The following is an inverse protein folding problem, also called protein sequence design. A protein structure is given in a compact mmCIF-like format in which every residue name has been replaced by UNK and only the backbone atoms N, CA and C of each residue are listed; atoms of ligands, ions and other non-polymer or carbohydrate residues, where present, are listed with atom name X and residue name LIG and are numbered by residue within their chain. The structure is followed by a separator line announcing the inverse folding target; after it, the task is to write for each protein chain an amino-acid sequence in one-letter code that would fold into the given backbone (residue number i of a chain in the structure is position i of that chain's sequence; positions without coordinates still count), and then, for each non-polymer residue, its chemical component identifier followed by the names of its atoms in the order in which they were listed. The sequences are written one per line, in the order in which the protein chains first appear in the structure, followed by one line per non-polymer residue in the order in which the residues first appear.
data_IF_963706831074
#
_entry.id   IF_963706831074
#
_cell.length_a   1.000
_cell.length_b   1.000
_cell.length_c   1.000
_cell.angle_alpha   90.00
_cell.angle_beta   90.00
_cell.angle_gamma   90.00
#
_symmetry.space_group_name_H-M   'P 1'
#
loop_
_entity.id
_entity.type
_entity.pdbx_description
1 polymer ?
#
# COMPACT_ATOMS: atom_id res chain seq x y z
N UNK A 1 48.13 7.72 -17.80
CA UNK A 1 47.18 8.92 -16.32
C UNK A 1 46.70 7.95 -15.75
N UNK A 2 47.08 7.18 -14.34
CA UNK A 2 46.45 6.20 -13.84
C UNK A 2 45.31 6.74 -12.81
N UNK A 3 44.25 5.85 -12.94
CA UNK A 3 43.19 6.15 -12.05
C UNK A 3 43.56 5.94 -10.49
N UNK A 4 44.23 5.61 -9.99
CA UNK A 4 44.38 4.82 -8.90
C UNK A 4 45.32 6.21 -8.09
N UNK A 5 45.61 7.38 -8.56
CA UNK A 5 46.03 8.50 -8.10
C UNK A 5 44.90 9.50 -8.15
N UNK A 6 43.66 9.61 -8.53
CA UNK A 6 42.64 10.39 -8.39
C UNK A 6 42.25 10.72 -6.75
N UNK A 7 41.98 11.67 -6.26
CA UNK A 7 41.75 12.29 -4.70
C UNK A 7 40.14 11.09 -4.76
N UNK A 8 39.27 11.45 -5.16
CA UNK A 8 37.98 10.95 -5.34
C UNK A 8 38.05 9.33 -5.04
N UNK A 9 39.52 8.56 -5.64
CA UNK A 9 39.54 7.26 -5.64
C UNK A 9 39.66 7.11 -3.90
N UNK A 10 40.64 7.68 -3.28
CA UNK A 10 41.26 7.85 -2.19
C UNK A 10 40.16 8.18 -0.97
N UNK A 11 39.08 8.89 -1.18
CA UNK A 11 38.30 9.25 -0.07
C UNK A 11 36.82 8.02 -0.23
N UNK A 12 36.65 7.25 -1.52
CA UNK A 12 35.49 6.68 -1.28
C UNK A 12 36.26 5.12 -1.27
N UNK A 13 37.07 4.84 -0.72
CA UNK A 13 38.15 3.52 -0.61
C UNK A 13 38.01 3.06 0.93
N UNK A 14 37.41 4.69 1.82
CA UNK A 14 38.03 3.26 3.16
C UNK A 14 36.88 4.22 3.79
N UNK A 15 35.63 3.03 3.83
CA UNK A 15 36.46 1.63 5.50
C UNK A 15 36.44 0.22 5.18
N UNK A 16 37.24 -0.19 4.50
CA UNK A 16 37.74 -1.69 4.06
C UNK A 16 39.06 -1.71 4.03
N UNK A 17 39.85 -2.28 4.95
CA UNK A 17 41.22 -2.62 5.08
C UNK A 17 41.96 -1.30 5.43
N UNK A 18 41.83 -1.70 6.71
CA UNK A 18 43.07 -1.45 7.40
C UNK A 18 43.56 -2.91 8.30
N UNK A 19 44.48 -3.64 7.55
CA UNK A 19 44.97 -4.75 8.02
C UNK A 19 45.97 -4.71 9.26
N UNK A 20 45.63 -4.62 10.57
CA UNK A 20 46.95 -5.26 11.70
C UNK A 20 47.57 -6.23 11.62
N UNK A 21 49.01 -5.74 12.02
CA UNK A 21 49.73 -6.54 11.83
C UNK A 21 49.82 -7.95 12.54
N UNK A 22 49.34 -9.14 12.04
CA UNK A 22 49.94 -10.79 12.50
C UNK A 22 49.95 -10.81 13.97
N UNK A 23 48.85 -11.87 14.30
CA UNK A 23 48.64 -12.99 14.79
C UNK A 23 47.88 -13.56 14.49
N UNK A 24 48.12 -15.31 14.48
CA UNK A 24 46.72 -16.35 14.20
C UNK A 24 46.06 -16.03 12.59
N UNK A 25 46.24 -16.42 11.61
CA UNK A 25 45.50 -16.83 10.78
C UNK A 25 43.87 -17.39 11.45
N UNK A 26 42.99 -16.16 11.67
CA UNK A 26 41.62 -16.48 11.91
C UNK A 26 41.02 -17.09 10.44
N UNK A 27 40.59 -18.46 11.08
CA UNK A 27 40.35 -19.66 10.05
C UNK A 27 38.92 -19.07 10.17
N UNK A 28 38.22 -17.60 9.30
CA UNK A 28 36.94 -17.49 9.11
C UNK A 28 36.32 -18.58 8.38
N UNK A 29 35.80 -19.25 8.96
CA UNK A 29 35.22 -20.97 8.73
C UNK A 29 33.87 -19.92 7.74
N UNK A 30 33.38 -20.21 6.47
CA UNK A 30 32.90 -20.04 5.37
C UNK A 30 31.26 -19.85 6.18
N UNK A 31 31.13 -20.59 6.82
CA UNK A 31 29.85 -19.87 7.65
C UNK A 31 29.34 -18.65 8.48
N UNK A 32 30.91 -17.86 8.76
CA UNK A 32 30.67 -17.15 9.64
C UNK A 32 30.63 -15.44 8.41
N UNK A 33 31.25 -16.04 7.21
CA UNK A 33 31.01 -14.59 6.84
C UNK A 33 29.58 -14.80 5.64
N UNK A 34 29.13 -15.73 5.45
CA UNK A 34 27.55 -16.61 5.02
C UNK A 34 26.46 -16.02 5.93
N UNK A 35 27.06 -15.68 7.53
CA UNK A 35 25.57 -15.69 8.04
C UNK A 35 25.94 -13.61 8.38
N UNK A 36 27.24 -13.56 8.09
CA UNK A 36 27.17 -11.73 8.43
C UNK A 36 27.29 -11.00 6.99
N UNK A 37 26.91 -11.85 6.31
CA UNK A 37 26.58 -11.72 4.76
C UNK A 37 24.97 -11.81 4.12
N UNK A 38 24.16 -12.73 5.18
CA UNK A 38 23.04 -12.97 4.81
C UNK A 38 22.35 -12.16 6.11
N UNK A 39 22.66 -11.51 7.11
CA UNK A 39 22.12 -10.49 7.60
C UNK A 39 22.13 -9.33 6.97
N UNK A 40 23.14 -8.75 6.16
CA UNK A 40 23.31 -7.70 5.40
C UNK A 40 22.92 -7.48 4.49
N UNK A 41 22.11 -8.58 4.26
CA UNK A 41 21.28 -8.98 2.79
C UNK A 41 19.98 -9.11 3.57
N UNK A 42 19.82 -9.02 4.35
CA UNK A 42 18.23 -8.72 4.95
C UNK A 42 18.07 -7.35 5.81
N UNK A 43 19.23 -6.55 6.23
CA UNK A 43 19.12 -5.36 6.52
C UNK A 43 19.02 -4.10 5.47
N UNK A 44 19.68 -4.15 4.61
CA UNK A 44 19.46 -3.45 3.57
C UNK A 44 17.87 -3.52 2.28
N UNK A 45 17.66 -4.58 2.28
CA UNK A 45 16.43 -5.13 1.51
C UNK A 45 15.16 -3.97 1.35
N UNK A 46 14.60 -3.42 0.43
CA UNK A 46 13.91 -2.85 0.28
C UNK A 46 12.54 -2.88 -1.19
N UNK A 47 11.56 -3.63 -1.05
CA UNK A 47 10.30 -3.77 -1.99
C UNK A 47 10.04 -2.28 -2.49
N UNK A 48 10.78 -2.00 -3.44
CA UNK A 48 9.88 -0.64 -4.19
C UNK A 48 8.75 -1.29 -5.10
N UNK A 49 7.81 -1.06 -4.65
CA UNK A 49 6.21 -1.27 -5.08
C UNK A 49 5.90 -0.72 -6.29
N UNK A 50 5.68 -0.88 -7.74
CA UNK A 50 4.79 -0.35 -8.86
C UNK A 50 3.17 -0.80 -8.18
N UNK A 51 3.22 -1.84 -8.16
CA UNK A 51 1.58 -2.13 -7.73
C UNK A 51 1.53 -3.49 -6.67
N UNK A 52 -0.04 -2.42 -5.78
CA UNK A 52 -0.21 -3.26 -4.57
C UNK A 52 -1.58 -3.26 -4.87
N UNK A 53 -2.39 -4.17 -5.00
CA UNK A 53 -3.52 -4.91 -6.01
C UNK A 53 -4.26 -5.47 -4.70
N UNK A 54 -5.28 -4.86 -3.58
CA UNK A 54 -6.19 -5.41 -2.91
C UNK A 54 -7.44 -5.89 -3.50
N UNK A 55 -8.53 -7.42 -3.90
CA UNK A 55 -9.51 -7.38 -4.75
C UNK A 55 -10.08 -8.34 -3.37
N UNK A 56 -11.51 -8.63 -4.14
CA UNK A 56 -12.37 -10.04 -3.54
C UNK A 56 -12.63 -9.74 -2.02
N UNK A 57 -13.06 -8.81 -1.25
CA UNK A 57 -12.98 -8.09 -0.28
C UNK A 57 -14.06 -9.46 0.67
N UNK A 58 -13.84 -10.08 1.87
CA UNK A 58 -14.76 -10.71 2.03
C UNK A 58 -14.61 -10.20 3.60
N UNK A 59 -15.53 -10.87 4.93
CA UNK A 59 -15.33 -10.66 6.03
C UNK A 59 -14.12 -10.73 6.68
N UNK A 60 -13.65 -12.30 6.16
CA UNK A 60 -12.29 -12.74 6.69
C UNK A 60 -11.14 -13.36 5.51
N UNK A 61 -11.35 -13.08 4.14
CA UNK A 61 -10.42 -12.67 3.30
C UNK A 61 -10.74 -11.71 2.60
N UNK A 62 -8.56 -11.32 1.66
CA UNK A 62 -8.85 -10.57 0.43
C UNK A 62 -8.21 -11.51 -0.59
N UNK A 63 -8.40 -10.93 -1.48
CA UNK A 63 -7.30 -11.41 -2.52
C UNK A 63 -5.90 -9.87 -2.82
N UNK A 64 -4.91 -10.85 -2.86
CA UNK A 64 -3.34 -9.75 -2.95
C UNK A 64 -2.67 -10.33 -3.92
N UNK A 65 -2.43 -9.08 -4.86
CA UNK A 65 -1.08 -9.07 -5.67
C UNK A 65 -0.40 -8.00 -5.50
N UNK A 66 1.17 -8.28 -5.51
CA UNK A 66 1.81 -7.18 -5.66
C UNK A 66 2.91 -7.03 -6.76
N UNK A 67 3.38 -6.17 -7.01
CA UNK A 67 4.55 -5.94 -7.95
C UNK A 67 5.61 -4.90 -8.12
N UNK A 68 6.72 -5.10 -7.89
CA UNK A 68 8.06 -4.30 -7.77
C UNK A 68 9.19 -5.28 -7.52
N UNK A 69 10.46 -4.06 -7.53
CA UNK A 69 11.31 -4.38 -7.22
C UNK A 69 12.06 -4.92 -6.12
N UNK A 70 12.61 -5.98 -5.75
CA UNK A 70 13.70 -6.06 -4.64
C UNK A 70 15.20 -5.53 -4.49
N UNK A 71 15.71 -4.00 -4.10
CA UNK A 71 16.68 -3.59 -4.04
C UNK A 71 16.97 -3.59 -2.74
N UNK A 72 18.30 -3.50 -2.85
CA UNK A 72 19.31 -3.42 -1.44
C UNK A 72 19.49 -4.76 -1.06
N UNK A 73 19.49 -5.77 -2.33
CA UNK A 73 19.90 -7.15 -1.63
C UNK A 73 21.37 -7.33 -1.46
N UNK A 74 22.41 -6.63 -1.72
CA UNK A 74 23.67 -6.89 -1.72
C UNK A 74 24.37 -7.12 -2.69
N UNK A 75 25.86 -7.14 -2.69
CA UNK A 75 26.79 -7.41 -3.76
C UNK A 75 26.82 -8.85 -4.08
N UNK A 76 26.43 -9.84 -3.53
CA UNK A 76 26.58 -11.10 -4.11
C UNK A 76 25.11 -11.57 -4.36
N UNK A 77 24.47 -12.62 -5.80
CA UNK A 77 23.89 -12.99 -6.24
C UNK A 77 23.23 -14.23 -5.40
N UNK A 78 22.13 -13.80 -5.10
CA UNK A 78 21.40 -15.27 -3.75
C UNK A 78 20.01 -15.53 -4.24
N UNK A 79 19.88 -16.20 -3.82
CA UNK A 79 18.35 -17.32 -4.18
C UNK A 79 17.92 -17.53 -2.70
N UNK A 80 16.76 -16.57 -2.71
CA UNK A 80 15.73 -16.68 -1.53
C UNK A 80 14.96 -17.85 -1.77
N UNK A 81 14.49 -18.93 -1.17
CA UNK A 81 14.00 -19.98 -1.65
C UNK A 81 12.18 -19.48 -1.10
N UNK A 82 11.17 -19.84 -1.80
CA UNK A 82 10.09 -20.22 -2.09
C UNK A 82 9.49 -19.95 -0.09
N UNK A 83 8.74 -19.15 0.07
CA UNK A 83 8.24 -19.63 1.69
C UNK A 83 6.94 -18.53 1.89
N UNK A 84 6.46 -18.70 3.15
CA UNK A 84 4.80 -18.28 3.40
C UNK A 84 5.81 -16.65 4.79
N UNK A 85 5.26 -15.53 4.18
CA UNK A 85 5.41 -14.42 4.69
C UNK A 85 4.49 -14.08 5.69
N UNK A 86 4.65 -13.70 6.76
CA UNK A 86 3.74 -13.08 7.48
C UNK A 86 3.34 -11.51 6.85
N UNK A 87 2.31 -10.87 7.05
CA UNK A 87 1.66 -9.37 6.81
C UNK A 87 1.67 -8.92 8.10
N UNK A 88 2.03 -8.61 8.48
CA UNK A 88 2.68 -6.65 9.47
C UNK A 88 2.74 -5.67 9.28
N UNK A 89 1.80 -5.09 10.16
CA UNK A 89 1.50 -3.38 10.03
C UNK A 89 1.57 -2.97 11.81
N UNK A 90 2.53 -1.98 11.85
CA UNK A 90 3.05 -1.37 12.90
C UNK A 90 3.22 -2.38 13.97
N UNK A 91 4.40 -3.47 14.08
CA UNK A 91 4.66 -4.40 14.72
C UNK A 91 3.44 -5.70 14.60
N UNK A 92 2.34 -5.62 14.11
CA UNK A 92 1.43 -6.51 14.37
C UNK A 92 1.59 -7.15 13.40
N UNK A 93 0.85 -8.56 13.13
CA UNK A 93 0.20 -9.38 12.25
C UNK A 93 -1.24 -9.64 11.78
N UNK A 94 -1.16 -9.77 10.72
CA UNK A 94 -2.66 -9.71 10.63
C UNK A 94 -3.05 -10.83 9.00
N UNK A 95 -2.05 -11.25 8.43
CA UNK A 95 -2.22 -12.41 7.37
C UNK A 95 -0.92 -12.82 7.10
N UNK A 96 -1.25 -14.13 6.13
CA UNK A 96 -0.05 -14.51 5.61
C UNK A 96 0.08 -14.57 3.76
N UNK A 97 1.70 -14.70 3.48
CA UNK A 97 1.46 -14.82 1.85
C UNK A 97 2.58 -15.56 1.28
N UNK A 98 2.41 -16.37 0.86
CA UNK A 98 3.24 -17.07 -0.17
C UNK A 98 3.95 -16.63 -0.72
N UNK A 99 5.29 -15.93 -0.59
CA UNK A 99 6.31 -15.16 -1.77
C UNK A 99 6.85 -16.30 -2.33
N UNK A 100 7.26 -16.27 -4.04
CA UNK A 100 7.80 -16.86 -4.85
C UNK A 100 9.45 -17.11 -4.88
N UNK A 101 10.30 -18.26 -4.88
CA UNK A 101 11.34 -18.10 -4.90
C UNK A 101 11.80 -16.70 -6.03
N UNK A 102 12.93 -16.15 -5.20
CA UNK A 102 13.55 -14.73 -5.33
C UNK A 102 14.96 -15.14 -5.79
N UNK A 103 15.62 -14.61 -6.93
CA UNK A 103 17.06 -14.76 -7.31
C UNK A 103 17.33 -12.82 -7.40
N UNK A 104 18.27 -13.01 -6.08
CA UNK A 104 18.91 -11.60 -5.80
C UNK A 104 19.72 -11.04 -7.15
N UNK A 105 19.87 -9.81 -6.94
CA UNK A 105 21.34 -9.03 -8.16
C UNK A 105 21.17 -7.77 -7.43
N UNK A 106 22.86 -7.28 -7.58
CA UNK A 106 23.06 -6.45 -7.96
C UNK A 106 22.67 -4.95 -7.92
N UNK A 107 21.83 -5.25 -9.23
CA UNK A 107 21.08 -3.99 -9.78
C UNK A 107 19.93 -4.22 -9.15
N UNK A 108 18.97 -4.83 -8.02
CA UNK A 108 17.47 -5.17 -7.73
C UNK A 108 17.48 -6.48 -8.62
N UNK A 109 16.07 -7.06 -8.06
CA UNK A 109 15.18 -8.12 -9.26
C UNK A 109 13.98 -7.89 -9.44
N UNK A 110 13.03 -8.25 -9.85
CA UNK A 110 12.04 -8.16 -10.25
C UNK A 110 10.96 -8.97 -8.99
N UNK A 111 9.88 -8.94 -8.46
CA UNK A 111 9.37 -8.90 -7.59
C UNK A 111 8.02 -9.25 -7.70
N UNK A 112 7.36 -10.54 -7.80
CA UNK A 112 5.54 -10.62 -8.51
C UNK A 112 5.29 -11.57 -7.14
N UNK A 113 4.26 -11.21 -6.30
CA UNK A 113 3.01 -12.00 -5.90
C UNK A 113 2.12 -12.64 -6.57
N UNK A 114 1.52 -13.19 -6.87
CA UNK A 114 0.65 -13.51 -7.82
C UNK A 114 -0.63 -12.96 -7.20
N UNK A 115 -1.92 -13.30 -7.97
CA UNK A 115 -2.77 -12.79 -7.23
C UNK A 115 -3.28 -14.39 -6.53
N UNK A 116 -3.60 -14.17 -4.64
CA UNK A 116 -3.20 -14.93 -4.33
C UNK A 116 -4.56 -14.56 -2.99
N UNK A 117 -5.83 -15.52 -2.19
CA UNK A 117 -6.27 -15.40 -1.17
C UNK A 117 -5.19 -14.97 0.05
N UNK A 118 -5.77 -14.48 1.35
CA UNK A 118 -5.64 -14.30 2.28
C UNK A 118 -6.35 -14.24 3.42
N UNK A 119 -6.39 -14.94 4.28
CA UNK A 119 -7.12 -14.84 5.21
C UNK A 119 -6.64 -14.10 6.41
N UNK A 120 -7.14 -13.39 6.94
CA UNK A 120 -7.30 -12.50 8.05
C UNK A 120 -7.65 -12.74 9.23
N UNK A 121 -5.92 -12.41 10.21
CA UNK A 121 -5.86 -13.46 11.40
C UNK A 121 -6.36 -12.56 11.90
N UNK A 122 -6.07 -11.16 11.58
CA UNK A 122 -6.28 -10.20 12.95
C UNK A 122 -7.38 -8.86 12.55
N UNK A 123 -7.77 -8.83 12.82
CA UNK A 123 -9.12 -7.93 11.72
C UNK A 123 -8.97 -6.13 12.01
N UNK A 124 -8.81 -5.98 13.75
CA UNK A 124 -8.51 -4.56 13.37
C UNK A 124 -7.18 -4.13 12.94
N UNK A 125 -6.08 -5.04 13.36
CA UNK A 125 -5.13 -4.47 12.35
C UNK A 125 -4.98 -4.36 11.05
N UNK A 126 -6.08 -5.37 10.53
CA UNK A 126 -5.92 -5.52 8.63
C UNK A 126 -6.79 -3.68 8.50
N UNK A 127 -7.87 -3.67 9.23
CA UNK A 127 -8.77 -2.34 9.24
C UNK A 127 -7.88 -1.13 9.31
N UNK A 128 -7.04 -0.93 10.53
CA UNK A 128 -5.58 -0.16 10.93
C UNK A 128 -4.86 0.45 9.37
N UNK A 129 -4.41 -0.53 8.80
CA UNK A 129 -3.77 -1.03 7.93
C UNK A 129 -4.49 -0.60 6.45
N UNK A 130 -5.54 -1.20 6.07
CA UNK A 130 -6.18 -0.38 5.23
C UNK A 130 -6.59 1.34 5.24
N UNK A 131 -7.16 1.68 6.49
CA UNK A 131 -7.31 3.19 6.89
C UNK A 131 -6.13 3.95 6.81
N UNK A 132 -4.44 3.54 6.74
CA UNK A 132 -3.78 3.89 6.79
C UNK A 132 -3.16 4.31 5.25
N UNK A 133 -3.66 2.93 3.98
CA UNK A 133 -3.77 3.01 2.77
C UNK A 133 -4.36 4.21 2.21
N UNK A 134 -5.62 4.70 2.78
CA UNK A 134 -6.40 5.53 2.59
C UNK A 134 -6.43 7.05 3.21
N UNK A 135 -5.92 7.10 4.25
CA UNK A 135 -5.77 8.66 4.74
C UNK A 135 -4.24 9.08 5.16
N UNK A 136 -3.31 8.29 5.22
CA UNK A 136 -1.90 8.56 5.97
C UNK A 136 -1.08 9.12 4.59
N UNK A 137 0.11 9.66 5.11
CA UNK A 137 1.11 10.21 3.56
C UNK A 137 1.90 8.86 3.28
N UNK A 138 1.89 8.01 4.26
CA UNK A 138 3.03 7.30 3.98
C UNK A 138 2.87 5.93 4.80
N UNK A 139 2.92 5.07 4.17
CA UNK A 139 2.86 3.15 5.61
C UNK A 139 3.57 2.47 5.05
N UNK A 140 4.06 1.80 5.76
CA UNK A 140 5.02 0.95 5.74
C UNK A 140 4.47 -0.73 5.64
N UNK A 141 4.07 -1.51 4.77
CA UNK A 141 3.77 -3.39 5.08
C UNK A 141 5.13 -3.91 5.42
N UNK A 142 5.02 -4.93 6.35
CA UNK A 142 6.16 -5.45 6.83
C UNK A 142 5.95 -7.32 5.95
N UNK A 143 6.76 -7.26 5.68
CA UNK A 143 6.81 -9.18 5.38
C UNK A 143 7.55 -9.58 6.38
N UNK A 144 7.29 -10.71 6.82
CA UNK A 144 8.41 -11.90 8.05
C UNK A 144 8.42 -12.96 7.73
N UNK A 145 9.36 -13.53 7.73
CA UNK A 145 9.65 -14.99 8.08
C UNK A 145 10.56 -15.47 8.89
N UNK A 146 10.99 -16.46 9.72
CA UNK A 146 11.26 -16.84 10.61
C UNK A 146 12.24 -18.10 10.43
N UNK A 147 12.16 -18.46 9.55
CA UNK A 147 12.79 -19.83 8.91
C UNK A 147 12.78 -19.82 7.12
N UNK A 148 13.40 -18.39 6.98
CA UNK A 148 13.64 -18.46 5.56
C UNK A 148 15.39 -19.11 5.13
N UNK A 149 15.04 -19.99 3.66
CA UNK A 149 16.59 -20.26 3.70
C UNK A 149 16.72 -19.56 2.68
N UNK A 150 18.37 -19.67 2.41
CA UNK A 150 19.41 -18.37 1.68
C UNK A 150 20.07 -19.32 0.92
N UNK A 151 20.55 -19.04 -0.35
CA UNK A 151 21.48 -20.07 -1.46
C UNK A 151 22.52 -18.56 -1.46
N UNK A 152 23.61 -18.83 -1.10
CA UNK A 152 24.51 -18.16 -2.27
C UNK A 152 26.45 -19.03 -2.07
N UNK A 153 27.02 -18.56 -2.97
CA UNK A 153 27.83 -19.36 -3.08
C UNK A 153 28.02 -20.90 -2.67
N UNK A 154 27.20 -21.44 -3.44
CA UNK A 154 27.05 -23.24 -2.92
C UNK A 154 26.99 -23.45 -1.68
N UNK A 155 26.28 -22.30 -0.91
CA UNK A 155 26.12 -22.37 0.41
C UNK A 155 24.28 -22.18 1.05
N UNK A 156 23.93 -23.01 1.43
CA UNK A 156 22.61 -22.72 2.35
C UNK A 156 22.90 -22.20 3.69
N UNK A 157 21.80 -20.97 4.21
CA UNK A 157 22.02 -20.96 5.02
C UNK A 157 20.59 -20.84 5.75
N UNK A 158 20.02 -21.11 6.87
CA UNK A 158 18.49 -20.49 7.32
C UNK A 158 18.46 -19.30 8.42
N UNK A 159 18.00 -18.49 8.04
CA UNK A 159 17.61 -17.16 8.81
C UNK A 159 16.44 -16.30 8.90
N UNK A 160 16.01 -15.49 10.08
CA UNK A 160 15.04 -14.74 9.77
C UNK A 160 15.09 -13.44 8.57
N UNK A 161 13.52 -13.10 8.04
CA UNK A 161 14.16 -12.53 6.68
C UNK A 161 12.65 -10.84 7.13
N UNK A 162 12.78 -10.34 6.89
CA UNK A 162 11.94 -8.97 7.15
C UNK A 162 12.79 -8.58 5.88
N UNK A 163 11.10 -7.57 4.94
CA UNK A 163 11.18 -7.44 4.03
C UNK A 163 10.33 -5.93 4.24
N UNK A 164 10.54 -4.86 4.34
CA UNK A 164 9.82 -3.54 4.32
C UNK A 164 9.69 -2.92 2.77
N UNK A 165 8.07 -2.59 2.89
CA UNK A 165 7.51 -2.81 1.66
C UNK A 165 7.00 -1.59 1.67
N UNK A 166 7.55 -0.12 1.80
CA UNK A 166 6.55 1.07 1.82
C UNK A 166 5.88 1.44 0.35
N UNK A 167 4.63 2.19 0.73
CA UNK A 167 3.75 2.51 -0.25
C UNK A 167 3.54 3.34 -0.06
N UNK A 168 3.46 4.35 -1.40
CA UNK A 168 3.06 5.42 -1.73
C UNK A 168 1.47 5.15 -1.74
N UNK A 169 1.07 5.77 -0.51
CA UNK A 169 -0.72 6.04 -0.01
C UNK A 169 -1.37 6.93 -0.78
N UNK A 170 -2.59 7.29 -0.88
CA UNK A 170 -3.81 8.32 -1.37
C UNK A 170 -3.43 9.27 -0.98
N UNK A 171 -2.89 9.91 0.60
CA UNK A 171 -2.89 10.81 1.15
C UNK A 171 -4.03 11.74 1.30
N UNK A 172 -5.14 10.60 1.60
CA UNK A 172 -6.64 11.35 1.98
C UNK A 172 -7.16 11.08 0.51
N UNK A 173 -8.73 10.90 0.61
CA UNK A 173 -9.86 10.41 -0.22
C UNK A 173 -9.77 12.34 -1.12
N UNK A 174 -8.35 12.68 -2.07
CA UNK A 174 -8.62 13.79 -2.77
C UNK A 174 -9.45 13.99 -4.30
N UNK A 175 -11.22 13.99 -3.16
CA UNK A 175 -11.91 14.30 -4.86
C UNK A 175 -12.23 15.58 -4.54
N UNK A 176 -12.60 15.98 -5.88
CA UNK A 176 -12.96 17.44 -6.43
C UNK A 176 -14.21 17.39 -7.12
N UNK A 177 -15.12 18.02 -6.93
CA UNK A 177 -16.55 18.03 -7.25
C UNK A 177 -16.22 18.38 -8.63
N UNK A 178 -16.46 17.87 -9.74
CA UNK A 178 -16.50 18.17 -11.40
C UNK A 178 -17.84 18.64 -11.75
N UNK A 179 -18.68 17.94 -11.92
CA UNK A 179 -20.39 17.80 -12.24
C UNK A 179 -21.37 17.43 -11.02
N UNK A 180 -22.72 18.31 -11.28
CA UNK A 180 -23.51 17.70 -10.50
C UNK A 180 -24.86 18.20 -11.44
N UNK A 181 -25.60 17.57 -11.12
CA UNK A 181 -26.82 17.56 -12.12
C UNK A 181 -28.21 16.91 -10.99
N UNK A 182 -29.00 17.74 -11.27
CA UNK A 182 -30.59 17.46 -10.45
C UNK A 182 -31.81 17.34 -11.37
N UNK A 183 -32.18 16.52 -11.47
CA UNK A 183 -33.74 16.21 -12.35
C UNK A 183 -35.44 15.71 -11.04
N UNK A 184 -35.62 16.53 -10.57
CA UNK A 184 -36.76 16.79 -9.38
C UNK A 184 -35.87 16.06 -8.83
N UNK A 185 -35.74 15.03 -7.58
CA UNK A 185 -35.25 13.97 -6.77
C UNK A 185 -34.03 13.53 -7.09
N UNK A 186 -33.98 13.01 -8.64
CA UNK A 186 -32.55 12.08 -8.62
C UNK A 186 -31.22 13.54 -8.62
N UNK A 187 -30.44 12.87 -8.31
CA UNK A 187 -29.06 13.51 -8.35
C UNK A 187 -27.95 12.64 -8.86
N UNK A 188 -27.22 13.51 -9.63
CA UNK A 188 -25.88 12.59 -10.21
C UNK A 188 -24.40 13.92 -9.64
N UNK A 189 -23.65 12.97 -9.46
CA UNK A 189 -22.53 14.13 -8.59
C UNK A 189 -20.91 13.28 -9.52
N UNK A 190 -20.56 13.83 -10.47
CA UNK A 190 -19.06 13.55 -10.83
C UNK A 190 -18.11 14.11 -10.19
N UNK A 191 -17.79 12.95 -9.51
CA UNK A 191 -16.34 13.89 -8.59
C UNK A 191 -14.71 12.95 -9.01
N UNK A 192 -13.43 14.07 -9.19
CA UNK A 192 -12.51 13.28 -9.46
C UNK A 192 -11.33 13.37 -8.62
N UNK A 193 -10.66 12.20 -8.58
CA UNK A 193 -9.72 12.00 -8.40
C UNK A 193 -7.87 12.36 -9.04
N UNK A 194 -7.62 12.46 -7.80
CA UNK A 194 -5.81 12.85 -8.50
C UNK A 194 -4.79 12.08 -8.12
N UNK A 195 -5.32 10.31 -8.04
CA UNK A 195 -4.56 9.27 -7.15
C UNK A 195 -3.49 9.21 -8.23
N UNK A 196 -2.23 8.56 -8.09
CA UNK A 196 -1.43 8.12 -9.11
C UNK A 196 -0.21 7.03 -8.53
N UNK A 197 -0.46 6.72 -6.71
CA UNK A 197 0.06 5.79 -6.55
C UNK A 197 0.31 4.36 -6.83
N UNK A 198 0.51 3.38 -6.37
CA UNK A 198 0.65 1.68 -6.94
C UNK A 198 -0.15 0.94 -6.23
N UNK A 199 -0.68 1.75 -5.37
CA UNK A 199 -2.04 1.14 -4.07
C UNK A 199 -3.34 0.49 -5.19
N UNK A 200 -3.93 -0.71 -5.17
CA UNK A 200 -5.32 -0.74 -6.03
C UNK A 200 -6.07 -0.96 -5.02
N UNK A 201 -7.29 -0.48 -4.66
CA UNK A 201 -8.43 -0.99 -3.86
C UNK A 201 -9.78 -0.86 -4.21
N UNK A 202 -10.64 -2.42 -4.89
CA UNK A 202 -11.86 -2.02 -4.80
C UNK A 202 -12.76 -2.20 -3.91
N UNK A 203 -13.55 -1.43 -3.97
CA UNK A 203 -14.74 -1.21 -2.79
C UNK A 203 -15.81 -1.45 -3.56
N UNK A 204 -16.55 -1.47 -4.63
CA UNK A 204 -17.22 -2.08 -5.68
C UNK A 204 -18.58 -0.98 -5.05
N UNK A 205 -19.57 -1.07 -5.26
CA UNK A 205 -20.94 -0.54 -5.04
C UNK A 205 -20.55 0.02 -3.58
N UNK A 206 -20.40 1.44 -3.79
CA UNK A 206 -20.46 1.89 -2.19
C UNK A 206 -21.74 2.73 -1.93
N UNK A 207 -22.45 2.77 -0.90
CA UNK A 207 -23.23 3.95 -0.09
C UNK A 207 -22.45 5.01 0.24
N UNK A 208 -23.09 6.28 -0.19
CA UNK A 208 -22.35 7.68 0.74
C UNK A 208 -23.81 8.62 0.94
N UNK A 209 -23.41 9.48 1.68
CA UNK A 209 -23.94 10.29 2.02
C UNK A 209 -23.82 11.91 2.26
N UNK A 210 -24.74 12.42 1.21
CA UNK A 210 -23.84 14.09 1.35
C UNK A 210 -24.52 14.49 2.26
N UNK A 211 -23.92 15.34 3.14
CA UNK A 211 -24.33 16.15 4.13
C UNK A 211 -23.85 18.02 4.15
N UNK A 212 -25.00 18.81 4.64
CA UNK A 212 -24.92 19.93 4.69
C UNK A 212 -23.93 20.55 5.96
N UNK A 213 -23.51 21.95 5.88
CA UNK A 213 -22.76 22.06 7.26
C UNK A 213 -23.23 21.45 8.71
N UNK A 214 -24.84 21.84 8.65
CA UNK A 214 -25.10 21.40 10.11
C UNK A 214 -25.21 19.94 10.49
N UNK A 215 -25.05 18.74 9.16
CA UNK A 215 -24.80 17.27 9.52
C UNK A 215 -26.02 16.97 9.05
N UNK A 216 -27.27 17.13 7.99
CA UNK A 216 -28.35 17.08 8.03
C UNK A 216 -28.13 16.17 6.76
N UNK A 217 -28.70 15.27 5.98
CA UNK A 217 -28.17 14.44 5.05
C UNK A 217 -29.53 14.77 3.44
N UNK A 218 -29.04 15.58 2.77
CA UNK A 218 -29.11 16.04 1.78
C UNK A 218 -29.46 14.77 0.43
N UNK A 219 -28.94 13.93 0.49
CA UNK A 219 -28.66 13.03 -0.31
C UNK A 219 -28.47 12.02 -0.03
N UNK A 220 -28.83 10.74 -0.38
CA UNK A 220 -28.29 9.23 -0.27
C UNK A 220 -27.70 9.21 -1.45
N UNK A 221 -26.70 9.01 -2.03
CA UNK A 221 -25.87 8.03 -2.80
C UNK A 221 -25.40 7.37 -2.81
N UNK A 222 -25.22 6.51 -4.23
CA UNK A 222 -24.31 5.30 -3.99
C UNK A 222 -23.62 5.49 -5.83
N UNK A 223 -22.57 4.15 -5.92
CA UNK A 223 -21.88 4.54 -6.61
C UNK A 223 -20.11 3.23 -6.66
N UNK A 224 -19.92 2.97 -7.49
CA UNK A 224 -18.33 2.03 -7.56
C UNK A 224 -17.55 3.51 -7.18
N UNK A 225 -16.67 2.40 -6.21
CA UNK A 225 -15.71 3.26 -6.11
C UNK A 225 -14.27 2.13 -6.28
N UNK A 226 -13.51 2.70 -7.06
CA UNK A 226 -11.84 1.90 -7.08
C UNK A 226 -11.01 2.79 -6.79
N UNK A 227 -10.25 2.77 -5.94
CA UNK A 227 -9.27 3.20 -6.01
C UNK A 227 -8.10 2.85 -6.93
N UNK A 228 -7.70 3.28 -7.78
CA UNK A 228 -6.63 2.85 -8.91
C UNK A 228 -5.78 4.27 -9.43
N UNK A 229 -4.74 3.75 -10.58
CA UNK A 229 -4.48 5.01 -11.51
C UNK A 229 -5.17 4.76 -12.47
N UNK A 230 -5.77 4.15 -13.12
CA UNK A 230 -6.72 4.08 -14.28
C UNK A 230 -8.15 4.95 -13.60
N UNK A 231 -8.10 4.94 -12.80
CA UNK A 231 -9.82 5.14 -12.23
C UNK A 231 -9.94 6.89 -11.76
N UNK A 232 -10.04 8.30 -12.13
CA UNK A 232 -10.01 9.00 -12.03
C UNK A 232 -11.49 9.99 -11.86
N UNK A 233 -12.19 8.80 -12.08
CA UNK A 233 -13.95 9.39 -11.85
C UNK A 233 -14.72 8.82 -10.55
N UNK A 234 -15.18 9.10 -10.05
CA UNK A 234 -16.04 8.77 -9.07
C UNK A 234 -18.03 9.47 -9.62
N UNK A 235 -18.67 8.70 -9.95
CA UNK A 235 -20.01 8.70 -10.34
C UNK A 235 -20.94 8.28 -9.43
N UNK A 236 -21.22 9.01 -8.76
CA UNK A 236 -22.31 9.16 -7.93
C UNK A 236 -23.83 9.13 -8.21
N UNK A 237 -24.79 8.31 -7.92
CA UNK A 237 -25.95 8.59 -8.25
C UNK A 237 -27.21 8.32 -7.43
N UNK A 238 -27.82 9.20 -7.42
CA UNK A 238 -28.63 8.76 -5.63
C UNK A 238 -30.22 10.10 -5.84
N UNK A 239 -30.76 10.53 -4.42
CA UNK A 239 -32.00 10.91 -4.04
C UNK A 239 -31.71 12.00 -3.03
N UNK A 240 -32.43 12.69 -3.19
CA UNK A 240 -31.70 14.50 -2.30
C UNK A 240 -33.57 14.27 -1.77
N UNK A 241 -33.04 14.61 -0.42
CA UNK A 241 -34.07 14.98 0.44
C UNK A 241 -34.51 16.49 0.23
N UNK A 242 -36.04 16.96 0.62
CA UNK A 242 -36.25 17.91 0.14
C UNK A 242 -36.68 18.69 1.46
N UNK A 243 -36.44 20.25 1.70
CA UNK A 243 -36.80 20.75 3.37
C UNK A 243 -35.33 21.31 3.89
N UNK A 244 -34.09 20.61 3.54
CA UNK A 244 -32.34 20.43 3.92
C UNK A 244 -32.58 21.83 3.88
N UNK A 245 -31.58 22.61 4.69
CA UNK A 245 -31.41 23.79 4.39
C UNK A 245 -30.08 24.36 3.61
N UNK A 246 -30.13 25.18 2.79
CA UNK A 246 -29.16 25.37 1.87
C UNK A 246 -27.45 25.80 2.52
N UNK A 247 -26.69 25.01 2.09
CA UNK A 247 -25.28 25.33 2.39
C UNK A 247 -24.67 25.29 1.00
N UNK A 248 -23.64 26.28 1.39
CA UNK A 248 -22.24 26.23 0.21
C UNK A 248 -21.41 25.24 0.58
N UNK A 249 -20.93 24.77 1.69
CA UNK A 249 -20.12 23.70 1.79
C UNK A 249 -20.89 22.75 2.18
N UNK A 250 -20.60 21.42 1.87
CA UNK A 250 -21.20 20.17 1.87
C UNK A 250 -20.20 18.97 2.25
N UNK A 251 -20.67 17.98 2.66
CA UNK A 251 -19.59 16.94 2.88
C UNK A 251 -20.14 15.56 2.77
N UNK A 252 -19.38 14.90 1.63
CA UNK A 252 -19.66 13.76 1.48
C UNK A 252 -18.91 12.79 2.09
N UNK A 253 -20.02 11.54 2.66
CA UNK A 253 -19.59 10.85 3.64
C UNK A 253 -19.52 9.20 3.42
N UNK A 254 -18.72 8.31 3.32
CA UNK A 254 -19.07 7.08 3.06
C UNK A 254 -19.61 6.41 4.39
N UNK A 255 -20.67 5.49 4.06
CA UNK A 255 -21.56 4.69 5.01
C UNK A 255 -21.58 3.18 5.02
N UNK A 256 -21.14 2.89 4.08
CA UNK A 256 -21.28 1.36 3.95
C UNK A 256 -21.45 0.65 2.09
N UNK A 257 -21.41 -0.60 1.90
CA UNK A 257 -21.44 -1.41 0.67
C UNK A 257 -22.41 -1.68 0.45
N UNK A 258 -22.89 -1.82 -0.91
CA UNK A 258 -23.93 -2.97 -0.86
C UNK A 258 -24.10 -4.45 -0.78
N UNK A 259 -23.02 -5.03 -1.50
CA UNK A 259 -23.06 -6.48 -1.51
C UNK A 259 -22.85 -7.15 -0.84
N UNK A 260 -21.78 -7.16 0.38
CA UNK A 260 -21.47 -7.47 1.63
C UNK A 260 -21.45 -6.31 3.25
N UNK A 261 -22.32 -6.73 3.27
CA UNK A 261 -22.14 -5.41 4.71
C UNK A 261 -21.41 -5.90 5.93
N UNK A 262 -21.19 -7.57 5.81
CA UNK A 262 -20.06 -8.03 7.08
C UNK A 262 -19.03 -7.98 6.40
N UNK A 263 -18.50 -7.52 4.60
CA UNK A 263 -17.22 -6.96 4.74
C UNK A 263 -16.51 -5.91 5.56
N UNK A 264 -15.19 -6.27 5.38
CA UNK A 264 -14.51 -5.05 6.30
C UNK A 264 -14.52 -3.55 5.40
N UNK A 265 -14.53 -3.62 4.00
CA UNK A 265 -14.96 -2.52 3.33
C UNK A 265 -16.09 -1.84 3.25
N UNK A 266 -17.13 -1.99 4.57
CA UNK A 266 -18.27 -1.03 5.49
C UNK A 266 -17.62 -0.27 6.14
N UNK A 267 -16.35 -0.87 6.78
CA UNK A 267 -15.73 0.14 7.87
C UNK A 267 -14.84 0.61 7.09
N UNK A 268 -13.94 0.56 5.96
CA UNK A 268 -12.82 1.62 5.65
C UNK A 268 -13.56 2.54 4.83
N UNK A 269 -14.94 2.12 4.11
CA UNK A 269 -15.27 2.99 3.41
C UNK A 269 -15.83 4.54 4.16
N UNK A 270 -15.84 4.83 5.26
CA UNK A 270 -16.34 5.66 6.30
C UNK A 270 -14.95 6.65 6.56
N UNK A 271 -13.74 5.99 6.09
CA UNK A 271 -12.78 6.92 5.70
C UNK A 271 -12.59 7.81 4.94
N UNK A 272 -13.73 7.35 3.69
CA UNK A 272 -14.22 8.88 3.09
C UNK A 272 -15.14 9.55 3.10
N UNK A 273 -14.13 10.70 3.69
CA UNK A 273 -14.84 11.77 4.19
C UNK A 273 -14.57 13.08 3.73
N UNK A 274 -14.97 13.77 2.94
CA UNK A 274 -14.68 14.98 2.31
C UNK A 274 -15.76 16.10 2.27
N UNK A 275 -15.04 17.02 2.75
CA UNK A 275 -15.54 18.58 2.58
C UNK A 275 -15.45 19.13 1.39
N UNK A 276 -16.55 19.73 0.14
CA UNK A 276 -16.22 20.17 -0.50
C UNK A 276 -17.01 21.48 -0.55
N UNK A 277 -16.49 22.78 -1.20
CA UNK A 277 -17.46 24.10 -1.25
C UNK A 277 -17.78 24.23 -2.69
N UNK A 278 -18.92 24.71 -2.83
CA UNK A 278 -19.70 24.21 -4.08
C UNK A 278 -19.80 25.46 -4.95
N UNK A 279 -19.54 25.24 -5.58
CA UNK A 279 -19.65 26.57 -6.92
C UNK A 279 -21.02 27.20 -6.73
N UNK A 280 -21.47 28.37 -7.68
CA UNK A 280 -22.54 29.06 -7.19
C UNK A 280 -23.58 28.19 -7.84
N UNK A 281 -23.00 27.66 -9.46
CA UNK A 281 -23.50 26.83 -10.19
C UNK A 281 -24.39 25.42 -9.74
N UNK A 282 -23.28 25.15 -9.03
CA UNK A 282 -23.44 23.73 -8.09
C UNK A 282 -24.32 23.54 -7.48
N UNK A 283 -24.17 24.52 -6.83
CA UNK A 283 -25.54 25.16 -5.56
C UNK A 283 -26.70 25.22 -6.22
N UNK A 284 -26.51 26.10 -7.09
CA UNK A 284 -28.25 26.30 -7.60
C UNK A 284 -28.88 25.36 -8.07
N UNK A 285 -27.76 24.05 -8.62
CA UNK A 285 -28.58 23.09 -9.04
C UNK A 285 -28.53 21.79 -8.21
N UNK A 286 -28.10 22.06 -7.51
CA UNK A 286 -28.01 20.98 -6.40
C UNK A 286 -29.22 21.90 -5.58
N UNK A 287 -29.87 22.38 -5.07
CA UNK A 287 -30.74 23.48 -4.65
C UNK A 287 -32.15 23.27 -5.16
N UNK A 288 -32.04 23.44 -6.44
CA UNK A 288 -33.22 23.91 -6.60
C UNK A 288 -33.45 22.71 -8.12
#
# INVERSE_FOLDING_TARGET
MNISDSPLFKEFARPILIPEPRRSRAFYSPLIIVDTFVQHLLDTAKLETTQFKISNATEKSFHLAVQGRLVGTGTIPSTIEAMEATLSFNGSSFGKVKLPQIQTSYWGTDFTVQEQRVDISNHATYCHFIRSLIVDKDTCLRLQNNECTIRALRTSSTCSVHIDMPLQVVDGPHLVLKKVSRSGKHVKMVLSSSYSGPVEISHGLCLFELRTGPGEVLAELKGDLNISQSENELVLHGTANHGVIPSQMVRLVGVGVEEDKGSWLSETIREVDVVFDLEPEQAETLWF
#
